data_IF_664213971702
#
_entry.id   IF_664213971702
#
_cell.length_a   1.000
_cell.length_b   1.000
_cell.length_c   1.000
_cell.angle_alpha   90.00
_cell.angle_beta   90.00
_cell.angle_gamma   90.00
#
_symmetry.space_group_name_H-M   'P 1'
#
loop_
_entity.id
_entity.type
_entity.pdbx_description
1 polymer ?
#
# COMPACT_ATOMS: atom_id res chain seq x y z
N UNK A 1 -26.60 3.81 -18.88
CA UNK A 1 -25.35 4.44 -18.44
C UNK A 1 -24.79 4.58 -19.74
N UNK A 2 -24.52 6.34 -20.11
CA UNK A 2 -23.57 6.85 -21.64
C UNK A 2 -22.41 6.05 -21.07
N UNK A 3 -21.59 6.69 -21.99
CA UNK A 3 -19.87 6.60 -22.20
C UNK A 3 -19.77 7.89 -20.93
N UNK A 4 -20.19 9.25 -21.06
CA UNK A 4 -19.72 10.16 -20.76
C UNK A 4 -20.65 10.34 -19.01
N UNK A 5 -21.69 9.92 -19.23
CA UNK A 5 -21.97 9.76 -17.82
C UNK A 5 -21.01 8.37 -16.76
N UNK A 6 -20.59 7.59 -17.62
CA UNK A 6 -19.53 6.69 -16.68
C UNK A 6 -18.01 7.12 -16.56
N UNK A 7 -17.49 8.57 -17.63
CA UNK A 7 -16.73 9.24 -17.44
C UNK A 7 -16.83 9.85 -15.96
N UNK A 8 -18.01 11.00 -16.45
CA UNK A 8 -18.08 11.61 -14.82
C UNK A 8 -18.18 10.51 -13.39
N UNK A 9 -18.91 9.62 -13.23
CA UNK A 9 -19.03 8.91 -12.30
C UNK A 9 -17.41 8.47 -11.90
N UNK A 10 -16.21 7.70 -12.86
CA UNK A 10 -14.86 7.66 -13.20
C UNK A 10 -14.18 8.75 -11.65
N UNK A 11 -14.34 10.25 -12.18
CA UNK A 11 -13.95 11.14 -12.35
C UNK A 11 -14.17 11.49 -10.95
N UNK A 12 -15.40 11.34 -10.31
CA UNK A 12 -16.22 11.55 -8.88
C UNK A 12 -15.44 10.23 -8.36
N UNK A 13 -15.68 8.82 -8.45
CA UNK A 13 -15.02 7.88 -8.06
C UNK A 13 -13.89 8.46 -7.17
N UNK A 14 -12.88 9.06 -8.51
CA UNK A 14 -11.77 9.13 -8.26
C UNK A 14 -10.92 10.41 -6.64
N UNK A 15 -11.86 11.56 -7.12
CA UNK A 15 -12.11 12.51 -6.11
C UNK A 15 -12.30 12.00 -4.94
N UNK A 16 -13.58 11.04 -4.89
CA UNK A 16 -13.85 10.23 -3.40
C UNK A 16 -12.28 9.75 -2.93
N UNK A 17 -11.97 8.58 -3.45
CA UNK A 17 -10.25 7.73 -3.68
C UNK A 17 -9.46 8.46 -2.97
N UNK A 18 -9.48 9.82 -3.37
CA UNK A 18 -8.34 10.60 -3.42
C UNK A 18 -8.49 11.67 -1.66
N UNK A 19 -9.30 11.84 -1.79
CA UNK A 19 -9.97 11.94 -0.42
C UNK A 19 -10.03 11.20 1.04
N UNK A 20 -10.42 10.29 0.78
CA UNK A 20 -10.05 9.25 1.80
C UNK A 20 -8.89 9.07 1.78
N UNK A 21 -7.50 8.82 0.69
CA UNK A 21 -5.73 8.47 0.59
C UNK A 21 -5.92 9.58 1.28
N UNK A 22 -5.66 10.99 0.94
CA UNK A 22 -5.10 12.50 1.71
C UNK A 22 -6.16 12.31 3.48
N UNK A 23 -6.87 12.08 3.84
CA UNK A 23 -7.16 12.03 5.47
C UNK A 23 -6.53 10.93 5.94
N UNK A 24 -6.45 9.74 5.89
CA UNK A 24 -5.91 8.61 6.11
C UNK A 24 -4.07 9.11 6.62
N UNK A 25 -3.31 9.72 4.46
CA UNK A 25 -2.50 9.78 5.11
C UNK A 25 -1.75 11.25 5.80
N UNK A 26 -2.84 11.94 5.97
CA UNK A 26 -2.79 13.18 7.04
C UNK A 26 -2.80 12.46 8.72
N UNK A 27 -3.54 11.82 9.30
CA UNK A 27 -3.81 10.80 10.11
C UNK A 27 -2.18 10.05 10.27
N UNK A 28 -1.71 9.64 9.47
CA UNK A 28 -0.49 8.81 9.33
C UNK A 28 0.65 9.67 9.78
N UNK A 29 0.43 11.07 8.79
CA UNK A 29 2.02 11.90 9.22
C UNK A 29 1.76 12.72 10.77
N UNK A 30 0.34 12.58 10.62
CA UNK A 30 0.56 14.01 12.34
C UNK A 30 0.89 12.90 13.23
N UNK A 31 0.53 10.81 12.77
CA UNK A 31 1.05 10.07 14.00
C UNK A 31 2.73 10.48 14.19
N UNK A 32 3.42 10.25 13.43
CA UNK A 32 4.58 10.49 12.89
C UNK A 32 5.38 11.59 13.04
N UNK A 33 4.69 12.97 13.19
CA UNK A 33 5.28 14.46 13.51
C UNK A 33 4.91 14.83 14.62
N UNK A 34 3.81 14.73 14.53
CA UNK A 34 3.42 16.24 15.78
C UNK A 34 2.20 15.64 16.69
N UNK A 35 1.83 14.63 16.67
CA UNK A 35 0.13 13.90 17.71
C UNK A 35 1.72 13.98 19.24
N UNK A 36 0.52 14.08 20.08
CA UNK A 36 0.65 14.25 21.39
C UNK A 36 0.62 12.48 21.48
N UNK A 37 1.89 12.07 22.65
CA UNK A 37 2.23 11.07 23.15
C UNK A 37 0.57 9.87 23.54
N UNK A 38 0.59 8.38 23.60
CA UNK A 38 -0.75 7.83 24.12
C UNK A 38 -2.00 8.31 23.12
N UNK A 39 -1.69 8.79 21.64
CA UNK A 39 -3.09 9.13 21.15
C UNK A 39 -3.22 7.71 19.89
N UNK A 40 -2.23 6.82 19.70
CA UNK A 40 -2.22 6.37 18.96
C UNK A 40 -3.68 5.16 18.48
N UNK A 41 -4.24 4.98 19.89
CA UNK A 41 -5.11 3.83 19.56
C UNK A 41 -6.34 4.46 19.31
N UNK A 42 -6.71 6.47 19.61
CA UNK A 42 -7.84 6.80 18.82
C UNK A 42 -7.78 7.08 17.31
N UNK A 43 -6.72 7.68 16.71
CA UNK A 43 -6.03 7.66 15.49
C UNK A 43 -6.28 6.23 15.20
N UNK A 44 -6.05 5.04 15.38
CA UNK A 44 -6.47 3.44 15.01
C UNK A 44 -7.70 3.35 14.71
N UNK A 45 -8.35 3.60 15.67
CA UNK A 45 -10.24 3.75 15.53
C UNK A 45 -10.63 4.56 14.70
N UNK A 46 -9.91 5.93 13.96
CA UNK A 46 -10.40 6.54 13.27
C UNK A 46 -9.81 6.17 11.80
N UNK A 47 -8.84 5.54 11.80
CA UNK A 47 -8.04 4.89 10.38
C UNK A 47 -9.06 3.66 9.95
N UNK A 48 -9.43 2.68 11.32
CA UNK A 48 -10.30 1.62 10.99
C UNK A 48 -11.91 1.98 10.37
N UNK A 49 -12.21 3.28 10.93
CA UNK A 49 -13.60 3.64 9.82
C UNK A 49 -13.18 3.96 8.67
N UNK A 50 -12.87 5.07 8.36
CA UNK A 50 -12.47 5.85 7.01
C UNK A 50 -11.51 4.53 6.49
N UNK A 51 -10.62 3.66 6.85
CA UNK A 51 -10.23 2.03 5.79
C UNK A 51 -11.46 0.74 5.37
N UNK A 52 -12.93 1.09 6.59
CA UNK A 52 -13.91 0.67 5.97
C UNK A 52 -14.77 0.98 5.25
N UNK A 53 -14.84 2.27 4.96
CA UNK A 53 -15.77 3.12 4.11
C UNK A 53 -14.83 2.90 2.88
N UNK A 54 -13.86 3.35 2.57
CA UNK A 54 -12.91 3.34 1.93
C UNK A 54 -12.88 1.86 1.27
N UNK A 55 -12.86 0.89 1.67
CA UNK A 55 -12.82 -0.75 1.20
C UNK A 55 -14.04 -0.59 0.44
N UNK A 56 -15.54 -0.49 0.80
CA UNK A 56 -16.70 -0.36 0.52
C UNK A 56 -16.79 0.69 -0.49
N UNK A 57 -16.16 1.59 -0.51
CA UNK A 57 -16.21 2.34 -1.98
C UNK A 57 -15.77 1.55 -2.90
N UNK A 58 -14.24 1.23 -2.88
CA UNK A 58 -13.70 0.75 -3.84
C UNK A 58 -14.15 -0.60 -4.44
N UNK A 59 -14.92 -1.86 -3.40
CA UNK A 59 -15.02 -3.08 -3.98
C UNK A 59 -16.63 -3.52 -3.98
N UNK A 60 -17.32 -2.13 -3.93
CA UNK A 60 -19.05 -1.79 -3.79
C UNK A 60 -19.24 -2.20 -5.60
N UNK A 61 -20.36 -2.51 -5.36
CA UNK A 61 -21.02 -3.15 -6.55
C UNK A 61 -20.97 -2.26 -7.70
N UNK A 62 -21.00 -0.82 -7.01
CA UNK A 62 -21.34 0.26 -8.00
C UNK A 62 -19.66 0.59 -8.92
N UNK A 63 -19.04 0.04 -8.25
CA UNK A 63 -17.45 1.08 -8.55
C UNK A 63 -17.36 -0.30 -9.61
N UNK A 64 -17.46 -1.66 -9.52
CA UNK A 64 -17.11 -3.04 -10.19
C UNK A 64 -18.11 -2.82 -11.42
N UNK A 65 -19.26 -2.66 -11.43
CA UNK A 65 -20.27 -2.68 -12.40
C UNK A 65 -19.97 -1.41 -13.18
N UNK A 66 -19.33 -0.19 -12.69
CA UNK A 66 -18.75 1.29 -13.15
C UNK A 66 -17.58 0.78 -14.14
N UNK A 67 -16.39 -0.11 -13.80
CA UNK A 67 -15.17 -0.31 -14.40
C UNK A 67 -15.20 -1.34 -15.35
N UNK A 68 -16.00 -2.35 -14.73
CA UNK A 68 -16.54 -3.38 -16.45
C UNK A 68 -17.13 -2.74 -17.32
N UNK A 69 -17.92 -1.80 -16.98
CA UNK A 69 -18.43 -0.99 -18.28
C UNK A 69 -17.48 -0.05 -18.97
N UNK A 70 -16.46 0.40 -18.40
CA UNK A 70 -15.32 1.62 -19.15
C UNK A 70 -14.39 0.64 -19.39
N UNK A 71 -13.89 -0.74 -18.63
CA UNK A 71 -12.83 -1.55 -19.62
C UNK A 71 -13.71 -1.95 -21.02
N UNK A 72 -14.89 -2.48 -20.99
CA UNK A 72 -15.35 -3.04 -21.96
C UNK A 72 -15.40 -1.81 -23.16
N UNK A 73 -15.88 -0.61 -22.72
CA UNK A 73 -15.46 0.85 -23.77
C UNK A 73 -13.97 1.21 -23.89
N UNK A 74 -12.92 0.40 -23.51
CA UNK A 74 -11.34 0.81 -23.37
C UNK A 74 -11.37 1.69 -24.80
N UNK A 75 -11.61 1.31 -26.06
CA UNK A 75 -11.52 1.73 -27.28
C UNK A 75 -11.97 3.49 -27.50
N UNK A 76 -12.91 3.26 -26.58
CA UNK A 76 -13.22 4.85 -26.83
C UNK A 76 -12.70 5.98 -25.72
N UNK A 77 -12.06 5.51 -24.59
CA UNK A 77 -11.48 6.12 -23.68
C UNK A 77 -10.12 7.18 -24.06
N UNK A 78 -9.76 7.80 -23.60
CA UNK A 78 -8.58 8.49 -24.24
C UNK A 78 -7.56 7.83 -23.38
N UNK A 79 -6.31 8.20 -23.18
CA UNK A 79 -4.71 7.02 -23.09
C UNK A 79 -5.09 7.43 -21.07
N UNK A 80 -5.23 9.07 -20.57
CA UNK A 80 -5.09 8.84 -19.15
C UNK A 80 -6.79 7.85 -18.51
N UNK A 81 -7.58 7.99 -19.11
CA UNK A 81 -8.83 7.07 -18.54
C UNK A 81 -8.55 5.61 -18.93
N UNK A 82 -7.89 5.19 -19.94
CA UNK A 82 -7.65 3.57 -20.07
C UNK A 82 -6.68 3.29 -18.69
N UNK A 83 -5.55 4.22 -18.63
CA UNK A 83 -4.75 4.01 -17.25
C UNK A 83 -5.20 4.44 -16.04
N UNK A 84 -6.10 4.89 -16.03
CA UNK A 84 -7.25 5.39 -14.63
C UNK A 84 -7.45 3.93 -14.50
N UNK A 85 -8.82 3.38 -15.13
CA UNK A 85 -9.23 2.24 -15.22
C UNK A 85 -8.63 0.95 -14.98
N UNK A 86 -7.48 0.74 -16.14
CA UNK A 86 -6.65 -0.37 -15.49
C UNK A 86 -6.29 -0.65 -14.47
N UNK A 87 -5.48 0.88 -13.66
CA UNK A 87 -4.87 0.91 -11.89
C UNK A 87 -5.72 0.33 -11.23
N UNK A 88 -7.60 0.90 -11.26
CA UNK A 88 -8.58 1.07 -10.46
C UNK A 88 -9.03 -1.13 -10.42
N UNK A 89 -9.24 -1.53 -11.74
CA UNK A 89 -9.32 -2.71 -11.82
C UNK A 89 -8.00 -3.96 -11.12
N UNK A 90 -6.78 -3.40 -11.52
CA UNK A 90 -5.86 -3.90 -10.83
C UNK A 90 -6.40 -3.88 -9.03
N UNK A 91 -6.11 -2.94 -8.37
CA UNK A 91 -6.31 -2.23 -7.12
C UNK A 91 -7.62 -3.19 -6.44
N UNK A 92 -8.92 -3.01 -7.02
CA UNK A 92 -10.13 -3.57 -7.00
C UNK A 92 -10.18 -4.82 -6.88
N UNK A 93 -9.57 -5.55 -7.58
CA UNK A 93 -9.13 -7.45 -7.79
C UNK A 93 -7.91 -7.63 -6.62
N UNK A 94 -7.14 -7.25 -6.20
CA UNK A 94 -6.19 -7.26 -5.46
C UNK A 94 -7.47 -7.20 -3.73
N UNK A 95 -7.67 -5.94 -3.65
CA UNK A 95 -8.28 -5.94 -2.26
C UNK A 95 -10.08 -6.57 -2.41
N UNK A 96 -10.59 -7.26 -3.56
CA UNK A 96 -11.91 -8.40 -3.22
C UNK A 96 -11.25 -9.52 -2.74
N UNK A 97 -9.83 -9.84 -2.87
CA UNK A 97 -9.15 -11.09 -2.37
C UNK A 97 -8.96 -10.95 -1.05
N UNK A 98 -8.64 -9.77 0.15
CA UNK A 98 -8.85 -9.87 0.99
C UNK A 98 -10.02 -9.57 1.95
N UNK A 99 -10.26 -10.26 2.65
CA UNK A 99 -11.44 -10.31 3.68
C UNK A 99 -11.26 -8.35 4.65
N UNK A 100 -12.73 -7.94 4.63
CA UNK A 100 -12.58 -6.65 5.10
C UNK A 100 -12.52 -6.32 6.37
N UNK A 101 -12.42 -7.26 7.47
CA UNK A 101 -12.21 -7.41 8.77
C UNK A 101 -10.59 -7.69 9.13
N UNK A 102 -9.79 -7.87 8.08
CA UNK A 102 -8.50 -8.60 7.65
C UNK A 102 -7.67 -7.11 7.35
N UNK A 103 -8.36 -6.26 6.18
CA UNK A 103 -7.81 -5.54 5.49
C UNK A 103 -7.65 -4.33 6.90
N UNK A 104 -9.32 -4.09 7.30
CA UNK A 104 -9.61 -3.04 7.96
C UNK A 104 -8.61 -2.84 9.57
N UNK A 105 -8.35 -4.30 9.87
CA UNK A 105 -7.32 -4.70 11.26
C UNK A 105 -6.34 -4.51 10.88
N UNK A 106 -5.65 -4.89 9.66
CA UNK A 106 -4.14 -4.55 9.18
C UNK A 106 -4.13 -2.71 9.54
N UNK A 107 -4.49 -2.39 8.88
CA UNK A 107 -4.59 -0.49 9.17
C UNK A 107 -4.26 -0.25 10.33
N UNK A 108 -5.65 -0.23 11.33
CA UNK A 108 -5.28 -0.56 12.47
C UNK A 108 -4.35 -0.64 12.92
N UNK A 109 -3.62 -2.03 12.75
CA UNK A 109 -1.86 -2.50 13.56
C UNK A 109 -0.99 -1.58 13.06
N UNK A 110 -1.22 -1.32 11.62
CA UNK A 110 -0.23 -0.33 11.08
C UNK A 110 0.37 1.28 11.89
N UNK A 111 -0.95 1.72 12.33
CA UNK A 111 -1.37 2.74 12.88
C UNK A 111 -0.47 2.57 14.87
N UNK A 112 -0.49 1.33 15.09
CA UNK A 112 -0.07 1.05 16.23
C UNK A 112 1.07 0.41 16.50
N UNK A 113 1.88 0.08 15.16
CA UNK A 113 3.02 -0.85 15.12
C UNK A 113 4.08 0.71 14.92
N UNK A 114 3.33 1.59 14.50
CA UNK A 114 4.16 2.96 14.25
C UNK A 114 4.77 3.59 15.72
N UNK A 115 3.95 4.00 16.68
CA UNK A 115 3.82 4.18 17.80
C UNK A 115 4.78 3.28 18.76
N UNK A 116 4.92 1.79 18.21
CA UNK A 116 5.07 0.91 19.26
C UNK A 116 6.65 1.06 18.39
N UNK A 117 7.40 1.04 17.49
CA UNK A 117 8.46 1.23 16.60
C UNK A 117 9.12 2.55 17.15
N UNK A 118 8.51 3.69 17.65
CA UNK A 118 8.75 4.64 17.97
C UNK A 118 9.23 4.63 19.73
N UNK A 119 8.64 3.75 20.05
CA UNK A 119 8.77 3.86 21.87
C UNK A 119 10.10 2.77 21.90
N UNK A 120 10.22 1.52 20.83
CA UNK A 120 11.44 0.71 20.95
C UNK A 120 12.41 1.51 20.32
N UNK A 121 12.85 2.50 19.29
CA UNK A 121 13.66 3.11 18.86
C UNK A 121 14.28 4.19 20.01
N UNK A 122 13.30 4.67 20.65
CA UNK A 122 14.05 5.91 21.79
C UNK A 122 14.29 4.82 23.14
N UNK A 123 14.28 4.03 23.13
CA UNK A 123 14.35 2.87 24.30
C UNK A 123 15.87 2.10 23.95
N UNK A 124 15.74 1.80 22.68
CA UNK A 124 16.80 0.66 21.85
C UNK A 124 17.23 -0.89 22.15
N UNK A 125 15.23 -0.71 22.40
CA UNK A 125 14.94 -2.00 22.94
C UNK A 125 13.38 -2.76 21.83
N UNK A 126 14.38 -3.76 21.09
CA UNK A 126 13.47 -4.31 19.73
C UNK A 126 12.56 -5.24 20.19
N UNK A 127 13.33 -6.06 21.79
CA UNK A 127 11.81 -6.63 22.07
C UNK A 127 10.29 -6.16 22.25
N UNK A 128 10.50 -4.65 22.50
CA UNK A 128 8.82 -3.95 22.54
C UNK A 128 8.29 -4.55 20.86
N UNK A 129 8.90 -4.26 19.80
CA UNK A 129 8.82 -4.31 18.52
C UNK A 129 8.40 -5.79 17.78
N UNK A 130 9.43 -6.47 18.38
CA UNK A 130 9.22 -7.81 17.52
C UNK A 130 8.00 -8.57 17.39
N UNK A 131 7.17 -8.16 18.55
CA UNK A 131 5.72 -9.14 18.46
C UNK A 131 4.71 -8.66 17.49
N UNK A 132 4.82 -7.27 17.33
CA UNK A 132 4.10 -6.29 16.49
C UNK A 132 5.05 -6.66 14.98
N UNK A 133 5.84 -6.36 15.10
CA UNK A 133 6.55 -6.58 13.15
C UNK A 133 6.52 -8.42 13.03
N UNK A 134 6.41 -9.33 13.37
CA UNK A 134 6.24 -10.69 13.27
C UNK A 134 4.61 -10.68 12.81
N UNK A 135 3.51 -9.86 13.43
CA UNK A 135 2.15 -10.01 13.41
C UNK A 135 1.75 -9.22 11.82
N UNK A 136 3.04 -8.11 11.91
CA UNK A 136 3.14 -7.42 10.15
C UNK A 136 3.70 -8.36 9.02
N UNK A 137 4.79 -8.94 9.05
CA UNK A 137 4.90 -9.94 8.08
C UNK A 137 4.05 -11.03 8.51
N UNK A 138 3.48 -11.68 8.89
CA UNK A 138 2.12 -12.91 9.15
C UNK A 138 1.12 -12.31 7.92
N UNK A 139 0.50 -10.88 8.30
CA UNK A 139 -0.32 -10.59 7.90
C UNK A 139 0.15 -9.85 6.26
N UNK A 140 1.54 -9.74 6.13
CA UNK A 140 1.57 -9.18 4.37
C UNK A 140 1.96 -10.91 4.04
N UNK A 141 2.19 -12.06 4.35
CA UNK A 141 2.57 -13.28 4.12
C UNK A 141 1.23 -13.68 2.94
N UNK A 142 -0.19 -13.49 4.67
CA UNK A 142 -1.47 -13.75 4.08
C UNK A 142 -2.24 -13.35 3.30
N UNK A 143 -2.37 -11.84 3.10
CA UNK A 143 -2.29 -11.34 1.75
C UNK A 143 -1.72 -11.91 0.49
N UNK A 144 -0.96 -12.09 0.16
CA UNK A 144 0.47 -12.32 -1.07
C UNK A 144 -0.43 -13.83 -1.13
N UNK A 145 -0.82 -14.48 0.05
CA UNK A 145 -1.41 -15.45 -0.69
C UNK A 145 -2.56 -15.51 -0.88
N UNK A 146 -3.64 -14.70 -0.34
CA UNK A 146 -5.26 -14.03 -0.91
C UNK A 146 -4.66 -13.76 -2.52
N UNK A 147 -4.15 -12.83 -2.64
CA UNK A 147 -3.85 -12.08 -4.11
C UNK A 147 -2.89 -12.76 -5.34
N UNK A 148 -2.15 -14.15 -4.59
CA UNK A 148 -1.38 -14.97 -5.77
C UNK A 148 -0.45 -15.91 -4.97
N UNK A 149 -1.88 -16.78 -5.01
CA UNK A 149 -1.22 -18.23 -3.98
C UNK A 149 -0.07 -18.97 -4.47
N UNK A 150 0.24 -18.58 -6.15
CA UNK A 150 0.86 -19.53 -6.54
C UNK A 150 2.58 -18.43 -6.80
N UNK A 151 2.61 -17.56 -6.28
CA UNK A 151 3.66 -16.93 -5.99
C UNK A 151 4.11 -16.46 -4.86
N UNK A 152 5.41 -16.56 -4.79
CA UNK A 152 6.58 -16.07 -3.35
C UNK A 152 5.28 -15.18 -3.04
N UNK A 153 5.41 -14.98 -1.53
CA UNK A 153 4.74 -13.56 -1.30
C UNK A 153 5.84 -12.38 -1.15
N UNK A 154 7.48 -12.62 -0.70
CA UNK A 154 7.83 -11.84 -1.46
C UNK A 154 7.98 -11.13 -2.66
N UNK A 155 8.13 -11.92 -3.84
CA UNK A 155 7.74 -11.93 -5.32
C UNK A 155 6.20 -10.46 -5.64
N UNK A 156 5.56 -11.35 -4.84
CA UNK A 156 3.96 -11.14 -5.06
C UNK A 156 4.53 -8.99 -4.53
N UNK A 157 5.29 -8.81 -3.30
CA UNK A 157 5.16 -7.32 -2.68
C UNK A 157 5.81 -6.83 -3.52
N UNK A 158 7.04 -7.39 -3.99
CA UNK A 158 8.20 -6.28 -5.06
C UNK A 158 7.14 -6.08 -6.37
N UNK A 159 6.19 -6.95 -6.64
CA UNK A 159 5.41 -6.15 -8.18
C UNK A 159 4.47 -5.46 -7.49
N UNK A 160 3.90 -5.46 -6.16
CA UNK A 160 3.07 -4.18 -6.29
C UNK A 160 3.47 -3.02 -6.17
N UNK A 161 5.14 -2.86 -5.48
CA UNK A 161 5.72 -1.37 -5.57
C UNK A 161 6.44 -0.97 -7.04
N UNK A 162 6.29 -2.08 -8.14
CA UNK A 162 7.40 -2.34 -9.24
C UNK A 162 6.86 -3.46 -10.18
N UNK A 163 5.97 -2.88 -10.82
CA UNK A 163 5.04 -4.18 -11.80
C UNK A 163 6.31 -5.16 -12.56
N UNK A 164 6.19 -6.32 -12.24
CA UNK A 164 6.83 -7.35 -12.83
C UNK A 164 8.27 -7.48 -12.10
N UNK A 165 8.69 -6.73 -10.71
CA UNK A 165 9.39 -6.88 -10.18
C UNK A 165 9.79 -7.91 -9.19
N UNK A 166 10.92 -8.79 -9.34
CA UNK A 166 11.50 -9.81 -8.84
C UNK A 166 12.44 -10.50 -8.06
N UNK A 167 12.53 -11.21 -6.87
CA UNK A 167 13.75 -11.42 -6.53
C UNK A 167 15.13 -11.30 -6.99
N UNK A 168 15.42 -12.37 -7.87
CA UNK A 168 15.59 -12.64 -8.85
C UNK A 168 16.45 -11.09 -9.60
N UNK A 169 15.45 -10.17 -10.21
CA UNK A 169 16.20 -9.13 -10.57
C UNK A 169 16.83 -8.19 -9.55
N UNK A 170 16.17 -8.62 -8.51
CA UNK A 170 16.91 -7.76 -7.26
C UNK A 170 18.32 -7.63 -6.74
N UNK A 171 18.46 -9.53 -6.60
CA UNK A 171 19.88 -10.07 -6.62
C UNK A 171 20.79 -9.75 -7.90
N UNK A 172 20.33 -9.74 -8.93
CA UNK A 172 21.46 -9.10 -9.68
C UNK A 172 21.58 -7.51 -9.84
N UNK A 173 20.49 -7.09 -9.54
CA UNK A 173 21.07 -5.09 -9.54
C UNK A 173 21.56 -5.05 -8.03
N UNK A 174 21.39 -5.54 -7.39
CA UNK A 174 22.48 -5.24 -6.43
C UNK A 174 23.53 -6.17 -6.11
N UNK A 175 23.81 -7.57 -7.36
CA UNK A 175 24.94 -7.89 -7.40
C UNK A 175 26.36 -6.84 -7.53
N UNK A 176 25.56 -6.07 -9.08
CA UNK A 176 25.75 -4.76 -9.90
C UNK A 176 27.00 -4.09 -8.81
N UNK A 177 25.77 -3.59 -8.32
CA UNK A 177 25.89 -2.17 -7.26
C UNK A 177 27.10 -2.70 -6.48
N UNK A 178 26.69 -3.54 -5.99
CA UNK A 178 27.97 -3.96 -4.79
C UNK A 178 29.51 -4.41 -5.27
N UNK A 179 29.10 -4.25 -6.54
CA UNK A 179 30.85 -4.98 -7.53
C UNK A 179 30.97 -2.99 -7.75
N UNK A 180 30.19 -2.22 -8.17
CA UNK A 180 30.39 -0.94 -7.80
C UNK A 180 30.75 -0.40 -7.20
N UNK A 181 30.02 0.39 -6.14
CA UNK A 181 29.78 1.10 -5.21
C UNK A 181 30.98 0.58 -3.93
N UNK A 182 31.06 -0.74 -3.49
CA UNK A 182 32.07 -0.86 -2.36
C UNK A 182 33.61 -0.33 -2.56
N UNK A 183 33.56 -0.97 -3.90
CA UNK A 183 35.50 -0.23 -4.51
C UNK A 183 35.38 1.51 -4.20
N UNK A 184 34.03 1.71 -4.85
CA UNK A 184 33.94 3.05 -4.97
C UNK A 184 34.12 3.98 -3.33
N UNK A 185 33.48 3.50 -2.37
CA UNK A 185 33.32 3.84 -0.98
C UNK A 185 34.86 3.72 -0.50
N UNK A 186 35.49 2.59 -0.46
CA UNK A 186 37.11 2.42 -0.27
C UNK A 186 37.68 3.80 -0.46
N UNK A 187 38.01 3.64 -1.91
CA UNK A 187 38.54 4.79 -2.38
C UNK A 187 38.21 6.09 -1.83
N UNK A 188 37.33 6.40 -1.22
CA UNK A 188 36.48 7.65 -0.76
C UNK A 188 37.30 7.65 0.90
N UNK A 189 37.22 6.68 1.39
CA UNK A 189 37.85 6.79 2.45
C UNK A 189 39.04 6.36 2.89
N UNK A 190 39.59 6.49 2.02
CA UNK A 190 41.62 6.64 2.05
C UNK A 190 41.36 8.10 1.18
N UNK A 191 40.68 8.80 1.43
CA UNK A 191 40.89 10.44 0.98
C UNK A 191 40.89 11.31 2.55
N UNK A 192 42.73 11.93 2.34
CA UNK A 192 42.25 12.73 3.56
C UNK A 192 41.23 13.16 3.63
N UNK A 193 40.64 13.45 5.14
CA UNK A 193 39.50 14.62 5.16
C UNK A 193 40.20 16.00 5.16
#
# INVERSE_FOLDING_TARGET
MTLDEAIKSLMALQAKLAAYGHAMGLLFYDGATTAPKGTAANRGQTMSILSEEHYKLTTGGETVALLEFLDAHKSELNEKQQRMVFLLIKDIRNMQKIPMDEYVAYQQLLVEADDVWHRAKETSDFALFEPVLEKIFETNIRFAHYCAPEKDPYDYWLSEYEDGLTMAQCDEFFATLREHIVPLLKKIKEKPQ
#
